data_IF_323031245990
#
_entry.id   IF_323031245990
#
_cell.length_a   1.000
_cell.length_b   1.000
_cell.length_c   1.000
_cell.angle_alpha   90.00
_cell.angle_beta   90.00
_cell.angle_gamma   90.00
#
_symmetry.space_group_name_H-M   'P 1'
#
loop_
_entity.id
_entity.type
_entity.pdbx_description
1 polymer ?
#
# COMPACT_ATOMS: atom_id res chain seq x y z
N UNK A 1 -6.67 -18.07 -7.45
CA UNK A 1 -5.96 -17.87 -5.74
C UNK A 1 -4.83 -18.81 -4.84
N UNK A 2 -3.64 -17.96 -4.44
CA UNK A 2 -2.98 -18.91 -3.95
C UNK A 2 -2.61 -18.43 -2.71
N UNK A 3 -2.29 -19.36 -1.83
CA UNK A 3 -2.10 -19.32 -0.73
C UNK A 3 -0.62 -19.30 0.00
N UNK A 4 -0.55 -18.33 1.03
CA UNK A 4 1.15 -18.36 1.68
C UNK A 4 0.87 -18.37 3.08
N UNK A 5 1.22 -19.75 3.35
CA UNK A 5 1.65 -19.99 5.01
C UNK A 5 2.84 -19.40 5.54
N UNK A 6 3.94 -19.03 5.05
CA UNK A 6 5.00 -19.11 5.64
C UNK A 6 5.95 -18.11 4.66
N UNK A 7 6.76 -17.66 5.55
CA UNK A 7 7.84 -16.71 5.17
C UNK A 7 9.52 -17.38 4.22
N UNK A 8 9.93 -17.39 3.61
CA UNK A 8 10.97 -18.29 2.97
C UNK A 8 12.07 -18.00 3.44
N UNK A 9 12.68 -16.49 3.71
CA UNK A 9 13.92 -15.95 3.78
C UNK A 9 13.50 -14.03 3.81
N UNK A 10 14.61 -13.70 3.85
CA UNK A 10 14.35 -11.95 3.72
C UNK A 10 15.19 -11.87 2.26
N UNK A 11 14.85 -10.75 1.50
CA UNK A 11 15.45 -10.70 0.24
C UNK A 11 16.87 -10.12 0.48
N UNK A 12 17.61 -9.57 1.50
CA UNK A 12 18.99 -9.44 2.27
C UNK A 12 19.73 -10.47 2.34
N UNK A 13 19.33 -11.86 2.18
CA UNK A 13 19.91 -13.36 2.78
C UNK A 13 20.91 -13.66 1.70
N UNK A 14 21.69 -13.59 1.33
CA UNK A 14 22.99 -13.35 0.37
C UNK A 14 22.49 -14.50 -0.84
N UNK A 15 22.57 -15.59 -0.53
CA UNK A 15 21.54 -16.69 -0.87
C UNK A 15 20.25 -16.41 -2.01
N UNK A 16 19.35 -15.47 -1.28
CA UNK A 16 18.10 -15.32 -1.79
C UNK A 16 18.39 -13.82 -2.52
N UNK A 17 19.27 -12.88 -1.88
CA UNK A 17 19.76 -11.79 -3.07
C UNK A 17 20.25 -12.58 -4.41
N UNK A 18 21.13 -13.49 -4.66
CA UNK A 18 21.59 -14.26 -5.76
C UNK A 18 20.52 -14.44 -6.72
N UNK A 19 19.67 -15.47 -6.01
CA UNK A 19 18.41 -16.08 -6.86
C UNK A 19 17.55 -14.61 -7.47
N UNK A 20 17.12 -14.05 -6.55
CA UNK A 20 16.18 -13.18 -7.01
C UNK A 20 16.97 -12.62 -7.70
N UNK A 21 18.35 -11.78 -7.96
CA UNK A 21 18.92 -10.82 -9.08
C UNK A 21 18.56 -11.59 -10.43
N UNK A 22 18.69 -13.37 -10.53
CA UNK A 22 19.21 -13.76 -11.62
C UNK A 22 17.47 -13.27 -12.25
N UNK A 23 16.37 -13.89 -11.39
CA UNK A 23 14.97 -14.17 -11.46
C UNK A 23 14.39 -12.54 -11.90
N UNK A 24 15.03 -11.73 -11.70
CA UNK A 24 14.64 -10.02 -11.69
C UNK A 24 14.89 -9.58 -12.83
N UNK A 25 16.24 -9.99 -13.35
CA UNK A 25 16.46 -9.91 -15.18
C UNK A 25 15.64 -10.34 -16.17
N UNK A 26 15.56 -11.31 -15.53
CA UNK A 26 13.84 -12.31 -16.60
C UNK A 26 12.69 -11.60 -16.34
N UNK A 27 12.65 -10.46 -15.45
CA UNK A 27 10.94 -9.69 -15.42
C UNK A 27 10.66 -11.03 -14.30
N UNK A 28 10.79 -11.82 -14.05
CA UNK A 28 10.41 -13.16 -12.77
C UNK A 28 10.03 -12.73 -11.65
N UNK A 29 10.24 -12.02 -10.90
CA UNK A 29 10.13 -11.36 -9.43
C UNK A 29 8.85 -10.25 -9.77
N UNK A 30 7.70 -10.80 -8.80
CA UNK A 30 6.61 -10.03 -8.79
C UNK A 30 6.65 -9.87 -6.92
N UNK A 31 5.71 -8.48 -7.36
CA UNK A 31 5.40 -7.88 -5.77
C UNK A 31 4.31 -7.72 -4.87
N UNK A 32 4.32 -8.25 -4.15
CA UNK A 32 3.06 -8.03 -3.27
C UNK A 32 3.34 -6.82 -2.11
N UNK A 33 2.17 -6.05 -2.77
CA UNK A 33 2.33 -4.99 -2.20
C UNK A 33 1.28 -5.14 -0.69
N UNK A 34 1.44 -4.72 0.44
CA UNK A 34 1.03 -4.75 1.49
C UNK A 34 0.76 -3.60 2.46
N UNK A 35 -0.23 -3.05 2.79
CA UNK A 35 -0.23 -1.65 3.89
C UNK A 35 0.75 -1.96 5.43
N UNK A 36 1.19 -0.92 5.64
CA UNK A 36 1.81 -1.26 7.08
C UNK A 36 1.02 -1.39 8.08
N UNK A 37 -0.69 -1.13 7.83
CA UNK A 37 -1.49 -1.13 8.72
C UNK A 37 -2.15 -2.75 8.84
N UNK A 38 -1.81 -3.62 7.45
CA UNK A 38 -2.11 -4.66 7.09
C UNK A 38 -1.24 -6.03 7.63
N UNK A 39 0.02 -5.21 7.74
CA UNK A 39 1.17 -6.00 7.88
C UNK A 39 0.97 -6.60 9.19
N UNK A 40 -0.18 -6.23 10.48
CA UNK A 40 -0.10 -6.96 11.97
C UNK A 40 -1.43 -7.80 11.63
N UNK A 41 -2.27 -8.11 10.40
CA UNK A 41 -2.95 -8.54 10.11
C UNK A 41 -2.90 -9.87 10.02
N UNK A 42 -3.41 -11.48 10.48
CA UNK A 42 -3.35 -12.53 10.45
C UNK A 42 -3.26 -12.77 9.11
N UNK A 43 -4.72 -12.33 8.27
CA UNK A 43 -4.43 -12.90 7.15
C UNK A 43 -5.34 -11.74 6.35
N UNK A 44 -4.48 -11.55 4.85
CA UNK A 44 -4.47 -10.54 4.06
C UNK A 44 -4.98 -11.07 2.68
N UNK A 45 -5.60 -10.66 2.05
CA UNK A 45 -6.36 -10.87 0.66
C UNK A 45 -5.51 -9.64 -0.15
N UNK A 46 -4.43 -9.75 -1.24
CA UNK A 46 -4.00 -8.92 -1.68
C UNK A 46 -4.01 -9.72 -3.27
N UNK A 47 -3.50 -8.10 -3.59
CA UNK A 47 -3.35 -8.65 -5.45
C UNK A 47 -1.49 -8.52 -5.62
N UNK A 48 -0.94 -8.78 -6.45
CA UNK A 48 0.21 -8.49 -6.55
C UNK A 48 -0.02 -8.11 -7.70
N UNK A 49 1.48 -6.68 -8.11
CA UNK A 49 1.96 -5.97 -9.14
C UNK A 49 1.67 -6.62 -10.43
N UNK A 50 1.87 -8.26 -10.55
CA UNK A 50 1.28 -8.44 -11.97
C UNK A 50 -0.29 -8.95 -12.21
N UNK A 51 -0.78 -8.51 -10.69
CA UNK A 51 -2.27 -9.11 -11.17
C UNK A 51 -2.66 -10.20 -10.40
N UNK A 52 -1.68 -11.13 -9.83
CA UNK A 52 -2.27 -12.58 -9.35
C UNK A 52 -2.88 -12.25 -7.58
N UNK A 53 -3.73 -12.67 -7.72
CA UNK A 53 -4.65 -13.16 -6.08
C UNK A 53 -3.62 -13.87 -4.94
N UNK A 54 -3.31 -13.49 -4.34
CA UNK A 54 -2.32 -13.82 -2.97
C UNK A 54 -3.41 -13.66 -1.79
N UNK A 55 -4.06 -15.05 -0.87
CA UNK A 55 -4.00 -14.58 0.14
C UNK A 55 -2.53 -15.57 1.49
N UNK A 56 -2.09 -14.34 1.83
CA UNK A 56 -1.75 -14.72 3.33
C UNK A 56 -2.26 -15.12 4.55
N UNK A 57 -1.57 -16.06 4.96
CA UNK A 57 -2.20 -16.66 6.28
C UNK A 57 -0.86 -17.21 7.33
N UNK A 58 0.08 -16.05 7.60
CA UNK A 58 1.09 -16.41 8.30
C UNK A 58 0.84 -16.69 9.90
N UNK A 59 1.54 -17.72 10.57
CA UNK A 59 1.63 -17.74 11.90
C UNK A 59 1.75 -16.47 12.64
N UNK A 60 1.30 -16.68 14.50
CA UNK A 60 1.55 -15.26 14.96
C UNK A 60 2.99 -15.20 15.30
N UNK A 61 3.89 -16.42 15.42
CA UNK A 61 5.32 -15.69 15.27
C UNK A 61 5.82 -15.49 14.15
N UNK A 62 5.67 -15.01 13.00
CA UNK A 62 5.97 -15.11 11.44
C UNK A 62 5.55 -13.13 11.38
N UNK A 63 5.76 -12.58 11.81
CA UNK A 63 5.18 -11.09 11.27
C UNK A 63 5.75 -10.75 9.78
N UNK A 64 5.10 -10.01 8.99
CA UNK A 64 5.36 -10.08 8.09
C UNK A 64 5.93 -8.68 7.53
N UNK A 65 7.27 -8.67 6.27
CA UNK A 65 7.94 -7.52 7.00
C UNK A 65 8.67 -6.82 5.59
N UNK A 66 8.92 -6.09 5.51
CA UNK A 66 9.38 -5.58 4.20
C UNK A 66 10.28 -5.79 3.54
N UNK A 67 10.65 -6.48 2.08
CA UNK A 67 11.34 -7.78 1.69
C UNK A 67 11.34 -9.01 2.19
N UNK A 68 10.11 -9.87 2.85
CA UNK A 68 10.35 -10.75 3.34
C UNK A 68 9.23 -11.65 1.29
N UNK A 69 10.39 -12.82 1.87
CA UNK A 69 9.80 -13.90 -0.12
C UNK A 69 9.06 -14.41 0.70
N UNK A 70 7.81 -14.69 -0.17
CA UNK A 70 7.19 -15.07 0.16
C UNK A 70 6.72 -16.59 -0.78
N UNK A 71 7.09 -16.64 -1.90
CA UNK A 71 7.57 -17.79 -2.96
C UNK A 71 8.77 -17.53 -3.91
N UNK A 72 9.24 -18.68 -4.11
CA UNK A 72 10.85 -18.67 -4.86
C UNK A 72 10.59 -20.08 -5.67
N UNK A 73 10.53 -19.90 -6.67
CA UNK A 73 10.70 -21.28 -7.10
C UNK A 73 12.16 -20.97 -8.51
N UNK A 74 12.14 -22.14 -9.68
CA UNK A 74 13.25 -21.96 -10.37
C UNK A 74 12.79 -20.83 -11.51
N UNK A 75 11.64 -20.50 -11.82
CA UNK A 75 11.10 -19.48 -12.58
C UNK A 75 10.20 -18.23 -12.31
N UNK A 76 10.25 -17.93 -11.07
CA UNK A 76 9.48 -17.00 -10.47
C UNK A 76 9.78 -16.69 -8.98
N UNK A 77 9.69 -15.76 -8.94
CA UNK A 77 9.89 -15.29 -7.06
C UNK A 77 8.64 -14.23 -7.04
N UNK A 78 8.22 -14.42 -5.62
CA UNK A 78 7.20 -13.32 -4.84
C UNK A 78 8.09 -12.49 -3.43
N UNK A 79 8.13 -11.39 -3.66
CA UNK A 79 8.24 -10.71 -2.56
C UNK A 79 7.28 -9.78 -1.86
N UNK A 80 7.24 -9.49 -0.58
CA UNK A 80 6.63 -8.33 -0.40
C UNK A 80 6.91 -7.45 0.00
N UNK A 81 6.24 -6.22 -0.45
CA UNK A 81 6.91 -4.66 -0.05
C UNK A 81 5.74 -4.56 0.69
N UNK A 82 6.25 -4.05 1.83
CA UNK A 82 5.69 -3.64 3.06
C UNK A 82 5.83 -2.19 2.92
N UNK A 83 4.47 -1.27 2.40
CA UNK A 83 4.70 -0.29 2.06
C UNK A 83 4.53 1.45 3.16
N UNK A 84 5.48 1.73 3.31
CA UNK A 84 5.06 3.33 4.03
C UNK A 84 3.79 3.67 3.93
N UNK A 85 2.97 4.09 4.68
CA UNK A 85 1.59 4.73 4.86
C UNK A 85 1.65 6.29 3.78
N UNK A 86 1.13 5.97 2.97
CA UNK A 86 0.66 7.14 2.29
C UNK A 86 -0.09 7.78 2.31
N UNK A 87 -0.04 8.90 2.36
CA UNK A 87 -1.20 10.06 3.22
C UNK A 87 -1.65 10.81 1.60
N UNK A 88 -2.72 11.47 1.04
CA UNK A 88 -3.73 12.11 0.39
C UNK A 88 -3.83 13.55 1.41
N UNK A 89 -2.74 14.18 1.69
CA UNK A 89 -3.05 15.72 2.20
C UNK A 89 -4.27 16.69 1.05
N UNK A 90 -4.95 16.97 2.10
CA UNK A 90 -6.49 17.69 1.24
C UNK A 90 -6.47 18.55 2.18
N UNK A 91 -6.34 20.25 1.41
CA UNK A 91 -6.66 21.28 2.10
C UNK A 91 -7.43 22.33 1.51
N UNK A 92 -8.79 22.61 2.02
CA UNK A 92 -10.35 23.45 1.52
C UNK A 92 -9.53 24.23 1.70
N UNK A 93 -9.70 25.55 0.89
CA UNK A 93 -9.80 26.79 0.61
C UNK A 93 -10.45 27.78 1.82
N UNK A 94 -11.88 26.38 1.70
CA UNK A 94 -13.03 27.38 2.33
C UNK A 94 -13.52 26.26 3.74
N UNK A 95 -14.29 27.48 4.16
CA UNK A 95 -15.19 26.38 5.31
C UNK A 95 -16.52 25.75 4.48
N UNK A 96 -17.19 26.32 3.44
CA UNK A 96 -17.98 24.99 2.58
C UNK A 96 -17.07 23.97 1.71
N UNK A 97 -16.37 24.32 1.82
CA UNK A 97 -14.99 23.16 0.88
C UNK A 97 -14.82 21.80 1.82
N UNK A 98 -14.56 22.77 2.87
CA UNK A 98 -14.03 21.80 4.15
C UNK A 98 -15.40 20.77 4.46
N UNK A 99 -16.30 21.40 4.56
CA UNK A 99 -17.66 20.71 4.91
C UNK A 99 -18.08 19.57 4.21
N UNK A 100 -18.16 19.70 2.98
CA UNK A 100 -18.70 18.78 2.04
C UNK A 100 -17.21 18.29 1.63
N UNK A 101 -15.76 18.40 1.82
CA UNK A 101 -14.97 17.45 2.03
C UNK A 101 -15.35 16.26 2.95
N UNK A 102 -15.20 16.63 4.19
CA UNK A 102 -15.75 16.16 5.64
C UNK A 102 -16.79 14.96 5.07
N UNK A 103 -17.69 15.48 4.47
CA UNK A 103 -18.79 14.39 4.29
C UNK A 103 -18.79 13.57 3.16
N UNK A 104 -18.00 13.82 1.77
CA UNK A 104 -17.46 12.98 1.08
C UNK A 104 -16.55 11.92 1.31
N UNK A 105 -15.22 12.50 2.82
CA UNK A 105 -14.14 11.57 3.04
C UNK A 105 -15.10 10.02 4.05
N UNK A 106 -15.92 11.04 4.60
CA UNK A 106 -17.18 9.74 5.72
C UNK A 106 -17.86 9.10 4.60
N UNK A 107 -18.66 9.68 3.93
CA UNK A 107 -19.31 8.80 3.02
C UNK A 107 -18.79 7.67 2.33
N UNK A 108 -17.44 7.89 1.81
CA UNK A 108 -16.74 6.77 0.82
C UNK A 108 -15.86 5.99 1.90
N UNK A 109 -16.07 5.89 3.42
CA UNK A 109 -15.54 5.26 4.04
C UNK A 109 -14.09 5.28 4.50
N UNK A 110 -13.26 6.29 4.00
CA UNK A 110 -12.24 7.20 3.95
C UNK A 110 -11.14 7.04 5.42
N UNK A 111 -10.04 5.89 5.46
CA UNK A 111 -9.42 6.57 6.50
C UNK A 111 -8.92 7.57 6.79
N UNK A 112 -8.75 8.73 7.44
CA UNK A 112 -8.44 9.88 7.78
C UNK A 112 -7.30 10.06 8.96
N UNK A 113 -6.79 11.52 9.09
CA UNK A 113 -6.08 12.16 10.00
C UNK A 113 -6.46 13.39 9.75
N UNK A 114 -6.28 14.05 10.92
CA UNK A 114 -6.67 15.51 10.94
C UNK A 114 -5.18 16.08 11.13
N UNK A 115 -4.78 16.86 10.83
CA UNK A 115 -3.58 17.52 10.63
C UNK A 115 -3.20 19.15 9.85
N UNK A 116 -3.14 20.42 10.96
CA UNK A 116 -3.13 21.42 10.40
C UNK A 116 -3.74 22.49 9.49
N UNK A 117 -5.15 21.63 9.79
CA UNK A 117 -6.50 22.85 9.13
C UNK A 117 -6.70 21.47 7.61
N UNK A 118 -5.72 20.47 7.37
CA UNK A 118 -6.01 19.48 6.31
C UNK A 118 -6.82 18.35 6.63
N UNK A 119 -6.85 17.48 5.69
CA UNK A 119 -7.77 16.08 5.94
C UNK A 119 -6.67 15.34 5.04
N UNK A 120 -5.90 14.59 6.23
CA UNK A 120 -5.37 13.20 5.78
C UNK A 120 -5.97 12.10 5.00
N UNK A 121 -5.57 11.95 3.96
CA UNK A 121 -6.24 10.29 3.35
C UNK A 121 -5.44 9.25 3.47
N UNK A 122 -5.75 7.91 4.06
CA UNK A 122 -4.90 6.64 3.57
C UNK A 122 -5.00 6.30 2.34
N UNK A 123 -3.91 6.41 1.97
CA UNK A 123 -3.99 5.79 0.17
C UNK A 123 -3.40 4.30 0.11
N UNK A 124 -4.15 3.29 -0.13
CA UNK A 124 -3.67 2.02 -0.54
C UNK A 124 -4.10 2.02 -2.45
N UNK A 125 -3.92 3.01 -3.01
CA UNK A 125 -4.17 2.72 -4.56
C UNK A 125 -3.37 3.96 -4.69
N UNK A 126 -3.80 4.59 -6.27
CA UNK A 126 -2.92 5.47 -7.08
C UNK A 126 -3.90 6.65 -6.75
N UNK A 127 -3.19 8.15 -6.54
CA UNK A 127 -3.85 9.26 -5.76
C UNK A 127 -5.26 9.84 -6.60
N UNK A 128 -4.68 9.30 -8.17
CA UNK A 128 -6.09 9.71 -9.24
C UNK A 128 -7.02 8.99 -8.67
N UNK A 129 -7.02 7.57 -7.93
CA UNK A 129 -8.82 7.35 -7.75
C UNK A 129 -9.23 7.71 -6.65
N UNK A 130 -9.09 8.58 -5.82
CA UNK A 130 -9.45 9.13 -4.68
C UNK A 130 -9.75 10.28 -5.46
N UNK A 131 -8.87 11.64 -6.35
CA UNK A 131 -9.15 12.76 -6.62
C UNK A 131 -10.34 12.59 -7.74
N UNK A 132 -10.51 11.20 -8.43
CA UNK A 132 -11.95 11.60 -9.04
C UNK A 132 -12.95 11.37 -8.15
N UNK A 133 -13.15 10.55 -7.40
CA UNK A 133 -14.58 10.73 -6.58
C UNK A 133 -14.84 11.91 -6.12
N UNK A 134 -13.59 12.67 -5.94
CA UNK A 134 -13.77 14.77 -4.98
C UNK A 134 -14.98 15.12 -5.78
N UNK A 135 -14.24 14.77 -7.24
CA UNK A 135 -15.20 15.35 -8.10
C UNK A 135 -14.63 17.21 -8.66
N UNK A 136 -16.04 17.78 -8.40
CA UNK A 136 -15.97 19.35 -8.49
C UNK A 136 -14.78 19.83 -7.78
N UNK A 137 -14.92 19.46 -5.97
CA UNK A 137 -13.96 19.53 -5.00
C UNK A 137 -12.37 19.68 -5.97
N UNK A 138 -12.01 18.87 -6.39
CA UNK A 138 -10.75 19.14 -7.22
C UNK A 138 -10.41 19.61 -8.22
N UNK A 139 -11.93 19.50 -9.29
CA UNK A 139 -11.58 20.74 -10.41
C UNK A 139 -11.52 21.85 -10.47
N UNK A 140 -12.58 22.46 -9.58
CA UNK A 140 -12.79 24.06 -9.41
C UNK A 140 -12.11 24.26 -8.35
N UNK A 141 -10.73 23.61 -7.99
CA UNK A 141 -9.64 23.91 -7.22
C UNK A 141 -9.71 24.30 -5.41
N UNK A 142 -11.19 23.95 -5.31
CA UNK A 142 -11.89 24.30 -3.65
C UNK A 142 -11.13 23.60 -3.10
N UNK A 143 -10.51 22.37 -3.32
CA UNK A 143 -9.50 21.21 -2.67
C UNK A 143 -8.04 21.16 -3.29
N UNK A 144 -6.96 21.60 -2.40
CA UNK A 144 -5.65 21.51 -3.08
C UNK A 144 -5.37 19.69 -2.50
N UNK A 145 -4.30 19.35 -3.29
CA UNK A 145 -3.91 18.24 -2.91
C UNK A 145 -2.36 18.05 -3.02
N UNK A 146 -2.03 16.88 -1.76
CA UNK A 146 -0.48 16.80 -2.29
C UNK A 146 -0.41 15.67 -1.50
N UNK A 147 0.70 14.64 -2.10
CA UNK A 147 1.13 13.08 -1.52
C UNK A 147 2.07 12.96 -0.77
N UNK A 148 1.67 12.78 0.87
CA UNK A 148 2.85 12.46 1.39
C UNK A 148 3.51 11.25 1.42
N UNK A 149 4.91 11.01 1.45
CA UNK A 149 5.72 9.03 2.31
C UNK A 149 5.92 9.65 3.60
N UNK A 150 4.89 8.76 4.12
CA UNK A 150 5.19 8.48 5.57
C UNK A 150 6.69 7.79 5.57
N UNK A 151 8.04 8.20 4.87
CA UNK A 151 9.22 7.08 5.18
C UNK A 151 8.73 6.61 6.85
N UNK A 152 9.15 5.08 6.27
CA UNK A 152 9.23 4.74 7.45
C UNK A 152 10.59 5.09 8.36
N UNK A 153 10.22 5.42 9.90
CA UNK A 153 11.38 5.72 10.74
C UNK A 153 12.79 4.83 10.56
N UNK A 154 13.64 5.34 10.05
CA UNK A 154 15.39 4.57 9.33
C UNK A 154 15.24 3.80 11.28
#
# INVERSE_FOLDING_TARGET
>A
MRVIHRILGSRQDAEMAHRLHHLAHRGAVDVLVVSSTDVARRRIRATTQSGEEIALALPRDEPLFDGAVLALDADRALVARVGSERWLRLVPDSQAAALELGYHAGNLHWRVRFADGALLVAMDGPADAYLVRLGALVTDRQVTHTILDEAAPC
#
